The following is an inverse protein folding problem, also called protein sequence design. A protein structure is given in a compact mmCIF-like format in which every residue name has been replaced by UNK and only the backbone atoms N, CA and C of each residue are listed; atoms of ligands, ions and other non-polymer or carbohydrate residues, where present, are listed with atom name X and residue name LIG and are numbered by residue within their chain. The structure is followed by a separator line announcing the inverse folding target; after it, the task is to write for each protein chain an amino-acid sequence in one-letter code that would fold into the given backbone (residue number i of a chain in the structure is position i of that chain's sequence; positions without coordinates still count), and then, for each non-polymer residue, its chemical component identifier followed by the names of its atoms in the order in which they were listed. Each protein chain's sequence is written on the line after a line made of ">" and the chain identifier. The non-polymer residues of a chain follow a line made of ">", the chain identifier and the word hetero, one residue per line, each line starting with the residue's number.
data_IF_564747684068
#
_entry.id   IF_564747684068
#
_cell.length_a   1.000
_cell.length_b   1.000
_cell.length_c   1.000
_cell.angle_alpha   90.00
_cell.angle_beta   90.00
_cell.angle_gamma   90.00
#
_symmetry.space_group_name_H-M   'P 1'
#
loop_
_entity.id
_entity.type
_entity.pdbx_description
1 polymer ?
#
# COMPACT_ATOMS: atom_id res chain seq x y z
N UNK A 1 -18.61 12.52 -10.38
CA UNK A 1 -18.37 11.61 -11.12
C UNK A 1 -19.63 10.59 -11.15
N UNK A 2 -20.09 10.59 -12.22
CA UNK A 2 -21.23 8.76 -12.04
C UNK A 2 -20.33 7.69 -11.58
N UNK A 3 -21.10 7.20 -10.56
CA UNK A 3 -20.23 5.64 -10.43
C UNK A 3 -20.54 4.51 -10.97
N UNK A 4 -21.52 4.99 -11.70
CA UNK A 4 -22.79 3.79 -12.63
C UNK A 4 -21.93 3.68 -13.96
N UNK A 5 -20.66 3.95 -14.60
CA UNK A 5 -19.92 4.14 -15.54
C UNK A 5 -18.96 3.26 -15.87
N UNK A 6 -18.42 2.86 -14.49
CA UNK A 6 -17.29 1.86 -14.18
C UNK A 6 -17.79 0.52 -14.19
N UNK A 7 -17.26 -0.59 -15.64
CA UNK A 7 -17.82 -2.24 -15.47
C UNK A 7 -16.85 -2.52 -14.07
N UNK A 8 -17.80 -3.34 -13.24
CA UNK A 8 -17.11 -4.43 -12.18
C UNK A 8 -17.42 -5.22 -12.38
N UNK A 9 -16.32 -6.01 -11.83
CA UNK A 9 -16.20 -7.28 -11.57
C UNK A 9 -15.78 -8.17 -10.24
N UNK A 10 -16.83 -8.73 -9.44
CA UNK A 10 -16.06 -9.42 -8.71
C UNK A 10 -15.50 -10.95 -8.50
N UNK A 11 -14.45 -10.88 -8.22
CA UNK A 11 -13.64 -11.96 -8.09
C UNK A 11 -13.39 -12.85 -7.25
N UNK A 12 -14.10 -14.09 -7.09
CA UNK A 12 -14.07 -14.83 -5.83
C UNK A 12 -13.84 -16.37 -5.82
N UNK A 13 -12.71 -16.50 -6.03
CA UNK A 13 -11.69 -17.88 -6.26
C UNK A 13 -11.14 -18.49 -4.92
N UNK A 14 -10.77 -19.51 -4.70
CA UNK A 14 -9.67 -20.44 -3.89
C UNK A 14 -8.73 -19.67 -3.85
N UNK A 15 -7.95 -19.45 -4.82
CA UNK A 15 -6.70 -18.65 -5.16
C UNK A 15 -6.48 -17.12 -4.53
N UNK A 16 -7.90 -16.47 -5.14
CA UNK A 16 -8.23 -15.01 -5.61
C UNK A 16 -9.20 -14.79 -5.07
N UNK A 17 -9.04 -13.56 -4.45
CA UNK A 17 -10.34 -12.41 -4.28
C UNK A 17 -10.01 -11.13 -4.27
N UNK A 18 -11.19 -10.44 -4.71
CA UNK A 18 -11.12 -9.15 -4.97
C UNK A 18 -11.94 -8.60 -5.67
N UNK A 19 -12.11 -7.12 -5.72
CA UNK A 19 -12.86 -6.81 -7.27
C UNK A 19 -12.16 -5.87 -8.54
N UNK A 20 -12.82 -6.30 -10.06
CA UNK A 20 -11.75 -5.49 -11.30
C UNK A 20 -12.52 -4.44 -11.58
N UNK A 21 -12.21 -3.77 -11.50
CA UNK A 21 -13.16 -2.08 -12.50
C UNK A 21 -12.04 -2.30 -13.42
N UNK A 22 -12.83 -2.34 -14.34
CA UNK A 22 -12.50 -2.33 -16.12
C UNK A 22 -12.44 -0.61 -16.67
N UNK A 23 -10.95 -0.74 -17.23
CA UNK A 23 -11.25 0.64 -17.55
C UNK A 23 -12.28 1.46 -18.50
N UNK A 24 -13.08 2.67 -18.64
CA UNK A 24 -13.53 3.39 -19.14
C UNK A 24 -12.86 3.91 -20.94
N UNK A 25 -13.23 3.98 -21.32
CA UNK A 25 -12.77 3.90 -23.34
C UNK A 25 -13.09 2.88 -23.78
N UNK A 26 -11.89 2.41 -24.94
CA UNK A 26 -12.01 1.20 -25.68
C UNK A 26 -10.46 0.98 -25.22
N UNK A 27 -10.68 -0.53 -24.46
CA UNK A 27 -9.23 -0.95 -23.93
C UNK A 27 -9.34 -2.23 -25.48
N UNK A 28 -8.11 -3.15 -24.71
CA UNK A 28 -7.72 -3.20 -23.18
C UNK A 28 -6.89 -2.12 -22.79
N UNK A 29 -6.66 -2.03 -21.49
CA UNK A 29 -6.37 -0.98 -21.01
C UNK A 29 -4.63 -1.44 -19.77
N UNK A 30 -4.16 -0.42 -19.63
CA UNK A 30 -2.43 -1.00 -18.63
C UNK A 30 -3.33 -1.49 -17.37
N UNK A 31 -2.82 -2.12 -16.89
CA UNK A 31 -3.16 -3.05 -15.64
C UNK A 31 -2.52 -2.29 -14.19
N UNK A 32 -3.76 -2.62 -13.17
CA UNK A 32 -2.96 -1.40 -11.60
C UNK A 32 -3.61 -2.34 -10.71
N UNK A 33 -2.91 -3.33 -9.84
CA UNK A 33 -3.15 -4.14 -8.96
C UNK A 33 -3.23 -3.32 -8.05
N UNK A 34 -4.68 -2.69 -6.93
CA UNK A 34 -4.73 -1.90 -5.47
C UNK A 34 -4.37 -2.51 -4.56
N UNK A 35 -3.45 -2.39 -3.49
CA UNK A 35 -3.70 -3.41 -2.26
C UNK A 35 -3.90 -2.28 -0.84
N UNK A 36 -4.92 -3.03 0.18
CA UNK A 36 -5.31 -2.46 0.82
C UNK A 36 -4.43 -2.31 2.08
N UNK A 37 -4.88 -1.09 3.16
CA UNK A 37 -3.61 -1.42 4.25
C UNK A 37 -4.29 -2.15 5.34
N UNK A 38 -4.09 -2.45 6.66
CA UNK A 38 -4.37 -2.72 8.28
C UNK A 38 -5.89 -2.98 8.53
N UNK A 39 -6.82 -2.19 7.81
CA UNK A 39 -7.75 -2.01 7.70
C UNK A 39 -8.63 -3.11 7.47
N UNK A 40 -8.08 -3.66 6.75
CA UNK A 40 -9.36 -4.47 5.47
C UNK A 40 -9.43 -4.20 4.41
N UNK A 41 -9.99 -4.98 3.88
CA UNK A 41 -10.59 -3.78 2.28
C UNK A 41 -12.15 -3.88 2.14
N UNK A 42 -12.05 -2.85 0.81
CA UNK A 42 -13.60 -2.54 1.02
C UNK A 42 -14.15 -0.92 0.65
N UNK A 43 -12.65 -0.43 1.38
CA UNK A 43 -13.02 0.79 1.63
C UNK A 43 -12.42 1.77 0.57
N UNK A 44 -11.38 2.83 1.24
CA UNK A 44 -10.76 3.59 0.67
C UNK A 44 -9.84 3.12 -1.50
N UNK A 45 -9.69 2.10 -1.30
CA UNK A 45 -8.73 1.17 -1.97
C UNK A 45 -10.00 1.10 -3.28
N UNK A 46 -10.90 0.77 -3.36
CA UNK A 46 -11.96 0.50 -4.17
C UNK A 46 -12.42 1.73 -4.79
N UNK A 47 -12.69 2.54 -3.76
CA UNK A 47 -12.67 4.06 -4.71
C UNK A 47 -11.09 4.63 -5.41
N UNK A 48 -10.02 4.42 -5.00
CA UNK A 48 -8.68 4.65 -5.44
C UNK A 48 -9.22 3.79 -6.75
N UNK A 49 -8.79 2.12 -6.82
CA UNK A 49 -9.18 1.05 -8.24
C UNK A 49 -10.33 2.02 -8.97
N UNK A 50 -11.61 2.74 -8.52
CA UNK A 50 -12.32 3.31 -9.78
C UNK A 50 -12.30 4.28 -9.85
N UNK A 51 -11.32 5.02 -9.74
CA UNK A 51 -10.74 6.59 -10.24
C UNK A 51 -9.73 6.29 -11.03
N UNK A 52 -8.92 5.20 -10.97
CA UNK A 52 -7.79 4.47 -12.02
C UNK A 52 -8.70 4.54 -12.95
N UNK A 53 -9.52 3.58 -13.14
CA UNK A 53 -10.92 3.19 -14.06
C UNK A 53 -11.37 3.64 -15.41
N UNK A 54 -11.76 5.41 -14.34
CA UNK A 54 -11.91 6.06 -14.73
C UNK A 54 -10.56 6.97 -15.71
N UNK A 55 -9.82 6.78 -15.62
CA UNK A 55 -8.29 7.10 -16.34
C UNK A 55 -8.14 6.20 -16.94
N UNK A 56 -8.71 4.85 -17.26
CA UNK A 56 -8.71 4.53 -18.45
C UNK A 56 -7.39 3.06 -18.12
N UNK A 57 -7.19 3.04 -17.08
CA UNK A 57 -6.91 1.77 -15.81
C UNK A 57 -7.68 0.32 -15.66
N UNK A 58 -7.05 -0.69 -16.03
CA UNK A 58 -7.65 -1.65 -15.92
C UNK A 58 -7.17 -2.17 -14.02
N UNK A 59 -8.02 -1.52 -13.10
CA UNK A 59 -7.94 -1.83 -12.01
C UNK A 59 -8.32 -3.15 -11.15
N UNK A 60 -7.07 -3.90 -10.07
CA UNK A 60 -7.68 -4.92 -9.34
C UNK A 60 -7.56 -4.57 -7.65
N UNK A 61 -8.50 -4.42 -7.08
CA UNK A 61 -8.69 -4.06 -6.44
C UNK A 61 -8.68 -5.38 -5.21
N UNK A 62 -7.38 -6.25 -4.90
CA UNK A 62 -7.67 -7.70 -4.29
C UNK A 62 -7.50 -7.07 -2.67
N UNK A 63 -8.40 -8.34 -2.23
CA UNK A 63 -8.61 -8.57 -1.11
C UNK A 63 -7.44 -9.76 -0.59
N UNK A 64 -6.51 -9.40 0.55
CA UNK A 64 -5.79 -10.83 0.56
C UNK A 64 -6.07 -11.30 2.77
N UNK A 65 -6.49 -10.33 2.76
CA UNK A 65 -7.29 -10.88 4.12
C UNK A 65 -8.40 -10.57 4.36
N UNK A 66 -9.05 -10.70 5.97
CA UNK A 66 -10.45 -9.83 6.37
C UNK A 66 -11.51 -9.79 5.25
N UNK A 67 -11.34 -10.93 4.44
CA UNK A 67 -12.32 -10.87 3.06
C UNK A 67 -13.21 -12.70 3.23
N UNK A 68 -14.31 -12.91 2.47
CA UNK A 68 -14.64 -14.21 1.55
C UNK A 68 -13.57 -15.40 1.41
N UNK A 69 -13.08 -16.23 2.14
CA UNK A 69 -12.19 -17.33 1.48
C UNK A 69 -10.35 -16.40 2.14
N UNK A 70 -10.88 -15.59 2.79
CA UNK A 70 -9.27 -15.31 3.08
C UNK A 70 -8.63 -15.27 4.90
N UNK A 71 -7.65 -15.39 5.23
CA UNK A 71 -7.41 -15.32 6.34
C UNK A 71 -8.07 -13.97 7.08
N UNK A 72 -8.21 -14.12 8.69
CA UNK A 72 -8.79 -13.17 9.37
C UNK A 72 -8.23 -11.67 9.54
N UNK A 73 -7.35 -11.74 9.56
CA UNK A 73 -6.17 -11.04 9.84
C UNK A 73 -4.86 -10.79 8.78
N UNK A 74 -3.76 -10.20 9.11
CA UNK A 74 -2.47 -9.68 8.77
C UNK A 74 -1.59 -10.43 9.02
N UNK A 75 -1.57 -11.72 8.88
CA UNK A 75 -0.42 -12.77 9.64
C UNK A 75 -0.36 -13.06 8.63
N UNK A 76 0.90 -13.64 8.25
CA UNK A 76 1.73 -14.72 7.28
C UNK A 76 1.24 -14.78 6.00
N UNK A 77 0.92 -13.38 5.21
CA UNK A 77 0.33 -13.02 4.12
C UNK A 77 1.47 -13.97 3.12
N UNK A 78 0.95 -14.85 2.36
CA UNK A 78 2.62 -14.95 1.31
C UNK A 78 2.09 -14.23 0.02
N UNK A 79 3.56 -13.54 -0.12
CA UNK A 79 4.14 -12.82 -1.56
C UNK A 79 3.41 -13.20 -2.38
N UNK A 80 3.82 -14.47 -2.92
CA UNK A 80 3.07 -15.29 -4.20
C UNK A 80 1.91 -15.19 -4.07
N UNK A 81 0.88 -14.52 -3.54
CA UNK A 81 -0.86 -14.54 -3.01
C UNK A 81 -0.74 -13.34 -4.02
N UNK A 82 0.16 -11.89 -4.37
CA UNK A 82 0.28 -10.85 -4.85
C UNK A 82 0.55 -10.68 -6.10
N UNK A 83 1.92 -11.98 -6.24
CA UNK A 83 2.03 -12.33 -7.76
C UNK A 83 1.06 -13.02 -8.64
N UNK A 84 0.45 -13.87 -7.47
CA UNK A 84 -1.03 -14.56 -8.68
C UNK A 84 -1.70 -13.59 -9.01
N UNK A 85 -2.11 -12.57 -8.51
CA UNK A 85 -2.50 -11.25 -8.92
C UNK A 85 -2.60 -10.42 -9.52
N UNK A 86 -1.30 -10.66 -9.92
CA UNK A 86 -0.42 -9.34 -10.99
C UNK A 86 -0.63 -10.51 -12.38
N UNK A 87 -0.36 -11.77 -12.42
CA UNK A 87 -0.51 -12.58 -13.41
C UNK A 87 -2.09 -12.62 -13.65
N UNK A 88 -2.87 -13.09 -12.44
CA UNK A 88 -4.53 -13.06 -13.36
C UNK A 88 -4.43 -11.94 -13.73
N UNK A 89 -4.17 -10.30 -13.75
CA UNK A 89 -4.61 -9.06 -14.40
C UNK A 89 -4.46 -9.02 -15.25
N UNK A 90 -3.08 -9.73 -15.62
CA UNK A 90 -2.50 -9.57 -16.77
C UNK A 90 -2.73 -10.28 -17.76
N UNK A 91 -3.68 -11.55 -17.67
CA UNK A 91 -4.15 -13.04 -18.55
C UNK A 91 -5.44 -12.40 -18.71
N UNK A 92 -6.21 -10.91 -18.20
CA UNK A 92 -7.45 -10.62 -18.43
C UNK A 92 -7.61 -9.69 -20.01
N UNK A 93 -8.68 -9.94 -20.53
CA UNK A 93 -9.04 -9.55 -21.61
C UNK A 93 -9.52 -7.95 -21.32
N UNK A 94 -9.36 -7.75 -20.31
CA UNK A 94 -9.44 -5.94 -20.25
C UNK A 94 -8.19 -5.22 -19.58
N UNK A 95 -7.05 -5.96 -19.91
CA UNK A 95 -5.78 -5.34 -19.64
C UNK A 95 -5.14 -5.62 -20.61
N UNK A 96 -4.10 -4.49 -20.84
CA UNK A 96 -3.04 -4.30 -21.61
C UNK A 96 -1.56 -4.18 -21.00
N UNK A 97 -0.86 -4.97 -21.90
CA UNK A 97 0.44 -4.71 -21.64
C UNK A 97 1.22 -6.18 -20.94
N UNK A 98 2.51 -6.01 -20.73
CA UNK A 98 3.15 -7.32 -20.23
C UNK A 98 3.53 -6.95 -18.41
N UNK A 99 3.23 -5.50 -18.02
CA UNK A 99 3.82 -5.69 -16.47
C UNK A 99 2.60 -4.33 -16.26
N UNK A 100 2.21 -4.56 -15.20
CA UNK A 100 1.52 -4.14 -14.38
C UNK A 100 1.96 -2.55 -13.16
N UNK A 101 1.22 -1.67 -12.64
CA UNK A 101 1.62 -1.06 -11.61
C UNK A 101 1.02 -1.62 -10.58
N UNK A 102 1.64 -1.08 -9.44
CA UNK A 102 1.28 -1.93 -7.86
C UNK A 102 0.75 -0.32 -6.96
N UNK A 103 -0.20 0.08 -6.13
CA UNK A 103 -0.65 0.69 -5.28
C UNK A 103 -1.21 0.48 -3.48
N UNK A 104 -0.38 0.90 -2.94
CA UNK A 104 -0.50 0.15 -1.68
C UNK A 104 -0.89 1.36 -0.94
N UNK A 105 -1.65 1.20 0.07
CA UNK A 105 -1.78 1.97 1.34
C UNK A 105 -1.39 1.16 2.52
N UNK A 106 -0.94 2.27 3.61
CA UNK A 106 0.24 1.94 4.92
C UNK A 106 0.68 0.96 4.44
N UNK A 107 0.39 -0.60 5.50
CA UNK A 107 0.95 -2.04 5.58
C UNK A 107 0.30 -2.30 3.89
N UNK A 108 -0.37 -2.47 3.29
CA UNK A 108 -0.46 -2.73 1.78
C UNK A 108 -0.02 -1.85 0.82
N UNK A 109 1.07 -0.48 1.31
CA UNK A 109 2.61 0.37 0.59
C UNK A 109 3.45 -0.98 0.86
N UNK A 110 3.74 -1.28 1.89
CA UNK A 110 4.85 -2.14 2.18
C UNK A 110 4.62 -3.50 1.36
N UNK A 111 3.75 -4.14 1.28
CA UNK A 111 3.00 -5.09 0.32
C UNK A 111 3.28 -4.75 -1.11
N UNK A 112 3.08 -3.64 -1.80
CA UNK A 112 2.99 -2.91 -2.69
C UNK A 112 5.14 -3.22 -2.92
N UNK A 113 5.60 -2.76 -2.48
CA UNK A 113 7.02 -2.71 -2.25
C UNK A 113 7.38 -3.87 -2.60
N UNK A 114 7.37 -4.97 -1.61
CA UNK A 114 7.44 -6.09 -1.59
C UNK A 114 7.17 -6.69 -2.53
N UNK A 115 5.98 -6.30 -3.36
CA UNK A 115 5.61 -6.95 -5.09
C UNK A 115 6.61 -6.90 -5.49
N UNK A 116 6.42 -5.37 -6.05
CA UNK A 116 8.01 -4.81 -6.56
C UNK A 116 9.17 -5.52 -6.67
N UNK A 117 9.75 -5.89 -5.58
CA UNK A 117 10.69 -6.03 -5.76
C UNK A 117 11.11 -7.99 -6.07
N UNK A 118 10.21 -8.35 -5.48
CA UNK A 118 10.46 -9.67 -5.80
C UNK A 118 9.23 -10.37 -7.07
N UNK A 119 8.31 -9.87 -8.15
CA UNK A 119 8.11 -9.89 -9.46
C UNK A 119 8.37 -9.11 -10.47
N UNK A 120 9.33 -9.84 -11.60
CA UNK A 120 9.65 -9.32 -12.66
C UNK A 120 8.64 -8.18 -13.03
N UNK A 121 6.93 -8.54 -13.32
CA UNK A 121 5.85 -8.08 -13.87
C UNK A 121 5.62 -7.03 -13.12
N UNK A 122 6.28 -6.18 -12.25
CA UNK A 122 5.69 -5.04 -11.70
C UNK A 122 6.82 -4.17 -12.07
N UNK A 123 5.70 -3.04 -12.59
CA UNK A 123 6.53 -1.97 -13.67
C UNK A 123 6.26 -0.53 -13.17
N UNK A 124 5.52 -0.56 -12.04
CA UNK A 124 5.73 0.75 -11.00
C UNK A 124 5.10 0.66 -9.74
N UNK A 125 5.43 1.30 -8.96
CA UNK A 125 4.91 1.24 -6.98
C UNK A 125 4.41 2.54 -6.93
N UNK A 126 3.41 2.81 -6.35
CA UNK A 126 2.97 3.76 -5.55
C UNK A 126 2.78 3.49 -4.37
N UNK A 127 3.08 3.98 -3.15
CA UNK A 127 2.59 3.82 -1.72
C UNK A 127 2.92 5.06 -0.85
N UNK A 128 1.32 4.65 -0.38
CA UNK A 128 1.15 5.90 0.27
C UNK A 128 0.97 5.65 2.08
N UNK A 129 1.68 6.57 2.71
CA UNK A 129 1.54 6.49 4.06
C UNK A 129 2.43 5.33 4.52
N UNK A 130 3.62 4.82 3.94
CA UNK A 130 4.47 3.31 3.84
C UNK A 130 5.24 3.67 5.00
N UNK A 131 5.99 2.59 4.69
CA UNK A 131 7.62 1.98 5.56
C UNK A 131 8.34 1.38 4.50
N UNK A 132 9.08 1.79 4.76
CA UNK A 132 10.73 1.39 3.61
C UNK A 132 11.35 0.13 5.17
N UNK A 133 10.91 -0.20 5.99
CA UNK A 133 10.60 -1.48 6.94
C UNK A 133 9.60 -2.47 6.82
N UNK A 134 10.07 -3.39 6.95
CA UNK A 134 8.92 -4.50 6.86
C UNK A 134 8.31 -4.63 8.72
N UNK A 135 7.07 -4.76 9.25
CA UNK A 135 6.93 -4.38 10.06
C UNK A 135 6.13 -5.60 10.76
N UNK A 136 5.90 -6.39 11.90
CA UNK A 136 5.16 -7.62 12.27
C UNK A 136 3.69 -7.85 11.54
N UNK A 137 2.96 -8.73 12.21
CA UNK A 137 1.39 -8.86 12.09
C UNK A 137 0.74 -7.91 13.21
N UNK A 138 -0.19 -6.43 12.76
CA UNK A 138 -0.47 -5.88 13.75
C UNK A 138 -1.22 -6.78 14.55
N UNK A 139 -1.09 -6.98 16.03
CA UNK A 139 -1.28 -7.27 17.47
C UNK A 139 -2.34 -6.39 17.68
N UNK A 140 -3.20 -5.38 17.65
CA UNK A 140 -4.40 -4.16 17.67
C UNK A 140 -5.74 -4.90 17.27
N UNK A 141 -5.43 -5.91 16.21
CA UNK A 141 -6.63 -6.22 15.24
C UNK A 141 -8.05 -6.93 16.40
N UNK A 142 -8.94 -6.60 16.70
CA UNK A 142 -10.09 -6.78 17.66
C UNK A 142 -10.12 -8.48 17.79
N UNK A 143 -9.72 -9.36 18.51
CA UNK A 143 -10.59 -10.60 18.36
C UNK A 143 -9.41 -11.46 17.88
N UNK A 144 -8.37 -11.08 17.30
CA UNK A 144 -6.97 -11.66 16.45
C UNK A 144 -5.62 -11.55 17.63
N UNK A 145 -5.43 -12.61 17.86
CA UNK A 145 -3.85 -13.08 18.27
C UNK A 145 -3.09 -13.47 17.48
N UNK A 146 -2.11 -12.43 17.09
CA UNK A 146 -1.59 -12.85 16.02
C UNK A 146 0.13 -12.43 16.32
N UNK A 147 1.73 -13.50 16.20
CA UNK A 147 2.41 -12.68 16.22
C UNK A 147 3.39 -13.39 15.13
N UNK A 148 4.52 -12.88 15.19
CA UNK A 148 4.86 -12.76 13.87
C UNK A 148 5.28 -12.43 12.75
N UNK A 149 5.43 -12.00 11.45
CA UNK A 149 5.66 -11.95 10.16
C UNK A 149 4.24 -11.25 9.65
N UNK A 150 3.79 -10.15 9.21
CA UNK A 150 3.29 -10.13 8.40
C UNK A 150 2.99 -11.20 6.92
N UNK A 151 4.09 -10.72 6.80
CA UNK A 151 4.53 -11.53 5.32
C UNK A 151 5.40 -12.83 5.14
N UNK A 152 5.36 -13.70 4.33
CA UNK A 152 6.29 -14.41 4.06
C UNK A 152 6.50 -14.86 2.73
N UNK A 153 7.55 -15.18 2.07
CA UNK A 153 8.38 -15.18 0.83
C UNK A 153 8.95 -16.54 0.78
N UNK A 154 8.08 -17.79 -0.06
CA UNK A 154 8.38 -18.92 -0.16
C UNK A 154 8.57 -19.91 1.12
N UNK A 155 6.93 -19.69 1.68
CA UNK A 155 7.21 -19.93 3.03
C UNK A 155 8.06 -19.53 4.30
N UNK A 156 9.16 -18.60 4.15
CA UNK A 156 9.41 -18.37 4.96
C UNK A 156 9.15 -16.81 5.68
N UNK A 157 9.39 -16.22 6.52
CA UNK A 157 8.99 -14.89 7.02
C UNK A 157 10.15 -13.94 6.30
N UNK A 158 9.45 -13.20 5.82
CA UNK A 158 10.13 -11.55 5.43
C UNK A 158 10.51 -10.95 6.39
N UNK A 159 11.81 -11.10 6.79
CA UNK A 159 12.64 -10.06 7.45
C UNK A 159 11.92 -8.65 8.07
N UNK A 160 11.80 -8.64 9.15
CA UNK A 160 10.59 -7.55 9.81
C UNK A 160 11.54 -6.90 11.35
N UNK A 161 10.97 -5.79 11.61
CA UNK A 161 11.49 -5.18 12.88
C UNK A 161 10.92 -5.88 13.86
N UNK A 162 11.36 -6.64 14.64
CA UNK A 162 10.72 -7.31 15.71
C UNK A 162 9.83 -6.25 17.19
N UNK A 163 9.33 -5.47 16.83
CA UNK A 163 9.02 -4.36 17.51
C UNK A 163 8.31 -4.65 18.93
N UNK A 164 7.53 -6.00 19.38
CA UNK A 164 7.36 -6.55 20.86
C UNK A 164 8.92 -6.63 21.36
N UNK A 165 10.19 -7.02 21.12
CA UNK A 165 11.05 -7.60 21.35
C UNK A 165 11.73 -5.91 21.72
N UNK A 166 11.42 -4.62 21.19
CA UNK A 166 12.39 -3.59 20.86
C UNK A 166 11.87 -2.64 21.63
N UNK A 167 10.52 -2.60 21.88
CA UNK A 167 9.49 -1.65 22.47
C UNK A 167 9.11 -2.59 24.05
N UNK A 168 9.46 -2.33 25.19
CA UNK A 168 9.11 -2.62 26.05
C UNK A 168 7.43 -2.56 26.41
N UNK A 169 6.23 -3.41 26.75
CA UNK A 169 4.79 -3.42 26.89
C UNK A 169 4.49 -2.32 28.26
N UNK A 170 4.72 -1.04 28.43
CA UNK A 170 3.96 -0.79 29.54
C UNK A 170 2.52 -1.10 29.72
N UNK A 171 2.03 -2.05 30.72
CA UNK A 171 0.80 -2.67 31.26
C UNK A 171 -0.22 -1.82 30.94
N UNK A 172 -0.59 -0.76 30.50
CA UNK A 172 -1.50 -0.22 30.58
C UNK A 172 -2.90 -0.51 29.32
N UNK A 173 -4.12 -0.85 29.52
CA UNK A 173 -4.50 -1.47 28.95
C UNK A 173 -5.19 -0.99 27.32
N UNK A 174 -5.72 -1.54 26.90
CA UNK A 174 -5.80 -1.21 25.17
C UNK A 174 -6.67 -0.06 24.99
N UNK A 175 -7.55 0.90 25.86
CA UNK A 175 -8.05 2.30 25.92
C UNK A 175 -7.05 3.01 25.99
N UNK A 176 -6.37 3.10 26.12
CA UNK A 176 -5.04 4.22 26.26
C UNK A 176 -4.29 4.51 25.09
N UNK A 177 -4.27 3.02 24.37
CA UNK A 177 -3.48 3.14 23.19
C UNK A 177 -3.97 4.05 22.05
N UNK A 178 -5.10 4.44 22.41
CA UNK A 178 -6.03 5.58 21.22
C UNK A 178 -5.71 7.17 22.17
N UNK A 179 -5.27 7.68 23.30
CA UNK A 179 -5.14 8.71 23.53
C UNK A 179 -3.95 9.24 23.84
N UNK A 180 -2.88 8.20 24.10
CA UNK A 180 -1.53 8.78 24.08
C UNK A 180 -0.35 8.56 23.09
N UNK A 181 -0.07 9.10 22.04
CA UNK A 181 1.29 9.47 21.54
C UNK A 181 2.25 8.07 21.01
N UNK A 182 1.38 6.84 20.87
CA UNK A 182 1.65 5.19 19.87
C UNK A 182 2.25 5.79 18.75
N UNK A 183 2.48 6.85 17.94
CA UNK A 183 3.26 7.37 16.92
C UNK A 183 4.56 6.72 17.49
N UNK A 184 4.71 5.95 18.78
CA UNK A 184 6.19 5.91 19.24
C UNK A 184 6.37 4.47 19.26
N UNK A 185 4.97 3.37 18.98
CA UNK A 185 6.14 2.17 18.38
C UNK A 185 6.43 1.78 17.71
N UNK A 186 6.01 2.41 16.62
CA UNK A 186 7.10 2.15 15.67
C UNK A 186 8.57 2.73 15.91
N UNK A 187 8.10 4.36 16.07
CA UNK A 187 9.67 5.00 16.72
C UNK A 187 10.21 4.45 17.26
N UNK A 188 9.69 4.45 18.63
CA UNK A 188 10.58 3.55 19.59
C UNK A 188 11.32 2.38 18.96
N UNK A 189 10.77 1.28 18.58
CA UNK A 189 11.24 0.28 17.79
C UNK A 189 12.72 0.71 16.99
N UNK A 190 12.30 1.50 15.64
CA UNK A 190 13.45 2.23 15.21
C UNK A 190 14.80 2.68 15.60
N UNK A 191 14.24 3.42 16.94
CA UNK A 191 15.50 3.74 17.48
C UNK A 191 15.84 3.12 18.30
N UNK A 192 15.30 1.85 18.93
CA UNK A 192 16.09 0.94 19.73
C UNK A 192 17.07 -0.34 18.73
N UNK A 193 16.64 -0.52 17.70
CA UNK A 193 16.73 -1.38 17.03
C UNK A 193 18.31 -1.20 16.29
N UNK A 194 18.94 -2.47 16.50
CA UNK A 194 20.63 -2.23 16.18
C UNK A 194 20.77 -2.18 14.59
N UNK A 195 22.12 -1.74 13.82
CA UNK A 195 21.93 -1.60 12.50
C UNK A 195 22.06 -2.68 11.77
N UNK A 196 21.97 -4.21 12.50
CA UNK A 196 21.47 -5.10 11.73
C UNK A 196 20.41 -6.03 11.61
N UNK A 197 19.60 -5.18 12.70
CA UNK A 197 17.72 -5.54 12.60
C UNK A 197 17.14 -4.68 11.53
N UNK A 198 17.81 -3.32 11.92
CA UNK A 198 17.65 -2.30 10.22
C UNK A 198 18.03 -2.74 9.12
N UNK A 199 18.79 -3.15 8.81
CA UNK A 199 19.01 -3.65 7.47
C UNK A 199 18.77 -5.29 7.37
N UNK A 200 18.02 -5.65 7.40
CA UNK A 200 17.37 -6.65 8.03
C UNK A 200 16.33 -6.88 7.17
N UNK A 201 15.77 -5.76 7.89
CA UNK A 201 13.87 -5.48 8.28
C UNK A 201 13.96 -4.61 7.03
N UNK A 202 15.06 -3.86 7.12
CA UNK A 202 14.70 -3.17 5.22
C UNK A 202 14.14 -3.44 3.83
N UNK A 203 13.12 -3.25 2.95
CA UNK A 203 12.45 -3.72 1.97
C UNK A 203 13.18 -4.02 0.85
N UNK A 204 13.62 -4.37 0.58
CA UNK A 204 14.89 -4.54 -0.76
C UNK A 204 14.20 -3.60 -2.18
N UNK A 205 13.53 -2.60 -1.83
CA UNK A 205 13.15 -1.33 -3.04
C UNK A 205 14.06 -1.48 -4.49
N UNK A 206 15.58 -1.76 -4.30
CA UNK A 206 16.68 -1.50 -5.25
C UNK A 206 16.07 -2.58 -6.33
N UNK A 207 15.62 -3.26 -5.87
CA UNK A 207 14.88 -4.52 -6.84
C UNK A 207 14.10 -4.51 -7.49
N UNK A 208 13.24 -3.07 -7.51
CA UNK A 208 11.86 -2.92 -8.74
C UNK A 208 12.51 -2.39 -9.36
N UNK A 209 12.16 -2.88 -10.44
CA UNK A 209 12.57 -2.32 -11.96
C UNK A 209 11.31 -1.79 -12.54
N UNK A 210 11.06 -0.49 -12.43
CA UNK A 210 10.63 0.63 -12.60
C UNK A 210 10.21 1.69 -11.55
N UNK A 211 9.69 2.80 -12.24
CA UNK A 211 9.56 3.92 -10.95
C UNK A 211 9.28 3.86 -9.89
N UNK A 212 9.75 4.44 -8.64
CA UNK A 212 8.80 4.24 -7.15
C UNK A 212 8.24 5.81 -6.72
N UNK A 213 7.20 6.11 -6.59
CA UNK A 213 6.60 7.22 -5.76
C UNK A 213 6.29 6.25 -4.60
N UNK A 214 6.76 7.17 -3.24
CA UNK A 214 6.33 7.30 -2.57
C UNK A 214 5.45 8.63 -1.95
N UNK A 215 4.68 8.46 -1.12
CA UNK A 215 3.56 9.76 -0.44
C UNK A 215 3.09 9.63 0.56
N UNK A 216 3.67 10.50 1.95
CA UNK A 216 3.81 10.65 3.46
C UNK A 216 3.06 11.93 3.87
N UNK A 217 2.38 12.10 4.79
CA UNK A 217 1.47 12.92 5.62
C UNK A 217 2.76 13.19 6.76
N UNK A 218 2.84 14.89 7.02
CA UNK A 218 4.08 15.14 8.27
C UNK A 218 3.44 14.91 9.49
N UNK A 219 1.82 15.15 9.78
CA UNK A 219 1.47 15.10 10.59
C UNK A 219 0.25 13.81 10.74
N UNK A 220 1.32 12.28 10.06
CA UNK A 220 0.72 10.93 10.26
C UNK A 220 0.59 11.13 11.65
N UNK A 221 -0.63 10.75 12.22
CA UNK A 221 -1.03 9.94 13.69
C UNK A 221 -0.76 8.40 13.83
N UNK A 222 -0.70 7.75 12.78
CA UNK A 222 -0.60 6.32 12.83
C UNK A 222 1.10 5.76 13.37
N UNK A 223 1.96 6.57 12.38
CA UNK A 223 3.38 6.16 12.33
C UNK A 223 4.00 7.00 11.51
N UNK A 224 5.54 7.37 11.83
CA UNK A 224 6.21 8.93 10.83
C UNK A 224 6.33 8.27 9.65
N UNK A 225 5.29 8.16 8.58
CA UNK A 225 5.40 7.66 7.47
C UNK A 225 6.15 8.32 6.84
N UNK A 226 6.75 9.66 6.79
CA UNK A 226 7.26 10.33 5.53
C UNK A 226 8.87 9.78 6.71
N UNK A 227 9.30 9.83 7.16
CA UNK A 227 10.42 9.70 7.81
C UNK A 227 10.91 7.96 8.08
N UNK A 228 9.54 6.77 7.68
CA UNK A 228 9.66 5.95 7.52
C UNK A 228 9.97 5.34 5.60
N UNK A 229 8.96 6.27 5.10
CA UNK A 229 9.33 6.02 3.33
C UNK A 229 10.52 6.63 2.85
N UNK A 230 10.84 8.05 3.90
CA UNK A 230 12.69 7.73 3.35
C UNK A 230 13.58 6.75 3.04
N UNK A 231 13.71 5.88 4.39
CA UNK A 231 14.45 5.08 4.76
C UNK A 231 14.22 4.00 3.10
N UNK A 232 12.88 3.39 2.22
CA UNK A 232 12.86 3.54 0.94
C UNK A 232 13.41 4.13 -0.53
N UNK A 233 13.86 5.67 0.13
CA UNK A 233 14.18 6.34 -0.99
C UNK A 233 15.66 6.32 -0.29
N UNK A 234 16.06 6.35 0.57
CA UNK A 234 17.58 6.67 0.76
C UNK A 234 18.51 4.97 0.32
N UNK A 235 17.76 4.43 0.12
CA UNK A 235 18.17 2.59 -0.39
C UNK A 235 18.30 2.74 -1.42
N UNK A 236 16.94 3.30 -2.23
CA UNK A 236 16.83 3.40 -3.52
C UNK A 236 18.41 4.31 -4.18
N UNK A 237 18.18 5.57 -3.68
CA UNK A 237 19.26 6.31 -4.28
C UNK A 237 21.00 5.66 -3.58
N UNK A 238 21.30 5.12 -2.63
CA UNK A 238 22.26 4.18 -2.59
C UNK A 238 22.60 3.05 -3.54
N UNK A 239 21.62 2.57 -3.98
CA UNK A 239 21.56 1.41 -5.28
C UNK A 239 21.90 1.92 -6.67
N UNK A 240 22.04 3.13 -6.67
CA UNK A 240 22.18 3.64 -8.01
C UNK A 240 20.94 3.51 -8.57
N UNK A 241 19.22 3.58 -8.27
CA UNK A 241 18.70 3.23 -8.73
C UNK A 241 18.08 3.87 -10.32
N UNK A 242 18.04 3.35 -11.30
CA UNK A 242 17.76 3.67 -12.78
C UNK A 242 16.47 4.47 -13.57
N UNK A 243 15.25 4.44 -12.09
CA UNK A 243 13.89 4.92 -12.38
C UNK A 243 13.99 5.82 -11.94
N UNK A 244 12.74 6.91 -11.77
CA UNK A 244 12.90 8.10 -10.89
C UNK A 244 12.24 7.69 -9.47
N UNK A 245 12.83 7.80 -8.31
CA UNK A 245 12.36 7.42 -7.39
C UNK A 245 11.79 8.81 -6.07
N UNK A 246 10.80 8.91 -6.01
CA UNK A 246 10.55 10.53 -5.46
C UNK A 246 9.39 10.28 -4.08
N UNK A 247 9.87 11.07 -3.04
CA UNK A 247 8.95 11.09 -1.67
C UNK A 247 8.20 12.38 -1.82
N UNK A 248 7.01 11.93 -1.46
CA UNK A 248 6.42 13.54 -2.02
C UNK A 248 5.25 13.64 -0.28
N UNK A 249 5.84 14.72 0.93
CA UNK A 249 5.39 14.43 2.17
C UNK A 249 4.74 16.13 2.13
N UNK A 250 3.63 16.05 2.25
CA UNK A 250 2.41 16.95 2.78
C UNK A 250 2.73 16.93 4.21
N UNK A 251 3.05 18.55 4.31
CA UNK A 251 3.85 18.78 5.78
C UNK A 251 2.29 18.71 7.14
N UNK A 252 1.58 18.95 6.37
CA UNK A 252 -0.05 19.26 7.55
C UNK A 252 -0.78 18.40 7.16
N UNK A 253 -0.60 17.33 6.17
CA UNK A 253 -1.17 15.79 6.03
C UNK A 253 -0.96 14.95 7.04
N UNK A 254 -2.55 13.95 7.39
CA UNK A 254 -1.87 12.77 8.23
C UNK A 254 -1.66 11.47 7.07
N UNK A 255 -1.88 10.07 8.06
CA UNK A 255 -2.31 8.76 7.49
C UNK A 255 -3.30 8.90 6.16
N UNK A 256 -4.30 9.09 6.56
CA UNK A 256 -5.71 9.30 5.19
C UNK A 256 -5.18 10.56 3.83
N UNK A 257 -4.05 9.77 3.29
CA UNK A 257 -3.94 10.46 1.83
C UNK A 257 -4.28 9.35 1.11
N UNK A 258 -5.57 9.43 0.68
CA UNK A 258 -6.26 9.22 -0.34
C UNK A 258 -6.37 9.35 -1.73
N UNK A 259 -8.14 9.04 -2.53
CA UNK A 259 -8.20 9.66 -3.80
C UNK A 259 -8.85 10.72 -3.86
N UNK A 260 -8.72 11.94 -4.75
CA UNK A 260 -8.78 13.28 -4.39
C UNK A 260 -10.13 13.66 -5.00
N UNK A 261 -11.14 11.82 -5.75
CA UNK A 261 -12.20 11.93 -5.93
C UNK A 261 -13.25 11.18 -4.94
N UNK A 262 -14.70 11.84 -5.61
CA UNK A 262 -15.80 11.50 -4.59
C UNK A 262 -16.92 11.54 -5.47
N UNK A 263 -17.37 9.70 -5.49
CA UNK A 263 -18.56 9.38 -6.74
C UNK A 263 -19.63 9.90 -5.83
N UNK A 264 -20.73 10.01 -6.67
CA UNK A 264 -22.23 10.11 -6.14
C UNK A 264 -22.93 9.09 -5.47
N UNK A 265 -23.61 9.53 -4.52
CA UNK A 265 -24.05 8.78 -3.21
C UNK A 265 -23.21 8.27 -2.34
N UNK A 266 -21.77 8.71 -2.32
CA UNK A 266 -20.24 8.23 -1.38
C UNK A 266 -20.18 9.51 -0.15
N UNK A 267 -20.72 9.58 1.01
CA UNK A 267 -20.57 9.93 2.44
C UNK A 267 -19.27 10.74 1.94
N UNK A 268 -18.88 11.96 3.20
CA UNK A 268 -17.51 12.45 3.31
C UNK A 268 -16.85 11.44 4.01
N UNK A 269 -15.90 10.89 3.87
CA UNK A 269 -14.91 10.33 4.85
C UNK A 269 -14.84 11.11 6.12
N UNK A 270 -15.11 10.76 7.18
CA UNK A 270 -15.13 11.23 8.47
C UNK A 270 -13.81 11.73 8.73
N UNK A 271 -13.73 12.59 9.29
CA UNK A 271 -12.64 13.02 10.14
C UNK A 271 -12.54 11.98 11.17
N UNK A 272 -11.69 11.40 10.85
CA UNK A 272 -10.73 10.56 11.79
C UNK A 272 -9.35 11.18 12.40
N UNK A 273 -9.60 11.97 13.47
CA UNK A 273 -8.67 12.76 13.87
C UNK A 273 -7.70 11.75 14.32
N UNK A 274 -7.96 10.46 14.78
CA UNK A 274 -6.66 9.46 15.36
C UNK A 274 -5.73 9.00 13.76
N UNK A 275 -6.00 9.64 12.27
CA UNK A 275 -5.33 9.53 11.83
C UNK A 275 -4.00 10.58 11.47
N UNK A 276 -4.25 11.69 12.21
CA UNK A 276 -3.83 13.15 12.15
C UNK A 276 -4.13 13.71 10.82
N UNK A 277 -3.34 14.59 10.83
CA UNK A 277 -3.76 16.24 9.75
C UNK A 277 -4.98 16.17 9.83
N UNK A 278 -5.27 17.47 8.62
CA UNK A 278 -6.65 17.81 8.76
C UNK A 278 -7.17 17.32 7.35
N UNK A 279 -8.69 17.24 7.16
CA UNK A 279 -9.28 16.54 6.18
C UNK A 279 -8.78 17.44 4.37
N UNK A 280 -8.85 19.58 4.77
CA UNK A 280 -8.59 19.89 4.05
C UNK A 280 -6.79 19.68 3.18
N UNK A 281 -6.06 19.55 4.29
CA UNK A 281 -4.55 18.97 3.80
C UNK A 281 -4.30 17.88 3.77
N UNK A 282 -5.54 16.57 3.91
CA UNK A 282 -5.42 15.27 3.26
C UNK A 282 -5.31 15.15 1.90
N UNK A 283 -6.63 15.98 1.95
CA UNK A 283 -7.61 15.78 -0.05
C UNK A 283 -6.65 16.67 -0.77
N UNK A 284 -6.00 18.09 0.08
CA UNK A 284 -5.16 18.64 -0.78
C UNK A 284 -3.70 17.67 -1.28
N UNK A 285 -3.28 17.08 -0.43
CA UNK A 285 -2.23 16.05 -0.97
C UNK A 285 -2.63 15.06 -1.34
N UNK A 286 -3.73 14.77 -1.29
CA UNK A 286 -4.18 13.22 -2.85
C UNK A 286 -4.29 13.84 -3.69
N UNK A 287 -4.68 15.04 -4.14
CA UNK A 287 -5.34 16.20 -5.76
C UNK A 287 -3.10 16.03 -6.32
N UNK A 288 -2.88 16.28 -5.39
CA UNK A 288 -1.25 16.35 -5.65
C UNK A 288 -0.59 15.12 -5.99
N UNK A 289 -0.62 14.48 -5.30
CA UNK A 289 0.14 12.94 -5.32
C UNK A 289 -0.43 12.67 -6.58
N UNK A 290 -2.04 12.36 -6.80
CA UNK A 290 -2.96 11.60 -7.64
C UNK A 290 -2.31 12.04 -9.04
N UNK A 291 -1.55 13.72 -9.39
CA UNK A 291 -1.46 13.42 -10.72
C UNK A 291 0.19 12.90 -11.08
N UNK A 292 1.02 12.95 -9.74
CA UNK A 292 2.01 12.12 -10.16
C UNK A 292 2.06 11.08 -10.23
N UNK A 293 1.50 10.18 -9.25
CA UNK A 293 1.19 8.89 -9.09
C UNK A 293 0.58 8.30 -10.67
N UNK A 294 -0.37 9.02 -11.52
CA UNK A 294 -0.77 8.82 -12.91
C UNK A 294 0.65 8.70 -13.79
N UNK A 295 1.52 9.69 -13.67
CA UNK A 295 2.96 10.00 -14.43
C UNK A 295 3.79 9.12 -14.11
N UNK A 296 3.93 8.38 -12.55
CA UNK A 296 4.56 7.09 -12.39
C UNK A 296 4.11 5.92 -13.41
N UNK A 297 2.69 5.43 -13.15
CA UNK A 297 2.10 4.51 -13.36
C UNK A 297 2.04 4.01 -14.68
N UNK A 298 2.19 5.30 -15.56
CA UNK A 298 2.00 5.38 -17.00
C UNK A 298 3.53 4.99 -17.28
N UNK A 299 4.42 5.47 -16.74
CA UNK A 299 5.66 5.73 -17.42
C UNK A 299 6.25 4.11 -17.00
N UNK A 300 6.05 3.47 -15.97
CA UNK A 300 6.30 2.50 -15.48
C UNK A 300 5.81 1.01 -16.40
N UNK A 301 4.59 1.07 -16.54
CA UNK A 301 3.44 0.02 -17.23
C UNK A 301 4.03 0.49 -18.72
N UNK A 302 4.21 1.40 -19.33
CA UNK A 302 4.18 1.52 -20.91
C UNK A 302 5.91 1.69 -21.80
N UNK A 303 6.45 1.19 -20.77
CA UNK A 303 8.12 1.31 -21.24
C UNK A 303 8.05 -0.31 -22.25
N UNK A 304 7.04 -1.16 -22.19
CA UNK A 304 7.51 -2.15 -22.78
C UNK A 304 7.07 -1.81 -24.23
N UNK A 305 6.62 -0.56 -24.65
CA UNK A 305 6.45 -0.52 -25.67
C UNK A 305 7.16 -0.28 -27.26
N UNK A 306 8.57 -0.32 -27.05
CA UNK A 306 9.54 0.29 -27.44
C UNK A 306 10.56 -0.41 -28.34
#
# INVERSE_FOLDING_TARGET
>A
MSADLVPTRDVRREDLTGTLFAGLGRGPHPGVLVVHGSGGGGGYERRYARSLAHHGYAAFCVEYFDGPGRPDALDRIPLSYFGRAVEWLLDRPETDGERVGVVGFSRGGEAAMLTGAHFERVGAVVAYSASGYAFPAPTWMPGVEVEGPAWTLDGDPVPYLPVDELVEEEQDGFEDVVENDDLDASTRAVANATDEQLRRATIPVERIDGPVLLVSGGEDAIWPSADLSRVAIDRLDAHDHPWPADLLVSPDAGHAIRTPYRFDGESAPDADHRLGGTHRANARAAADAWRVALDYLRDGIEVSRY
#
